data_IF_943273162982
#
_entry.id   IF_943273162982
#
_cell.length_a   1.000
_cell.length_b   1.000
_cell.length_c   1.000
_cell.angle_alpha   90.00
_cell.angle_beta   90.00
_cell.angle_gamma   90.00
#
_symmetry.space_group_name_H-M   'P 1'
#
loop_
_entity.id
_entity.type
_entity.pdbx_description
1 polymer ?
#
# COMPACT_ATOMS: atom_id res chain seq x y z
N UNK A 1 0.91 19.08 12.92
CA UNK A 1 1.13 17.98 13.47
C UNK A 1 -0.30 17.89 14.58
N UNK A 2 -1.15 16.85 14.71
CA UNK A 2 -2.13 16.18 15.18
C UNK A 2 -1.95 16.07 16.74
N UNK A 3 -2.46 16.28 17.86
CA UNK A 3 -2.67 16.36 19.26
C UNK A 3 -3.17 14.79 19.10
N UNK A 4 -2.21 14.28 20.32
CA UNK A 4 -2.69 12.37 21.03
C UNK A 4 -4.11 12.82 21.15
N UNK A 5 -5.50 13.67 21.81
CA UNK A 5 -6.34 13.94 21.74
C UNK A 5 -7.27 13.97 20.53
N UNK A 6 -6.63 14.52 19.47
CA UNK A 6 -7.42 14.90 18.34
C UNK A 6 -7.20 13.48 17.51
N UNK A 7 -6.00 12.42 18.37
CA UNK A 7 -5.89 11.54 17.36
C UNK A 7 -6.41 10.18 17.90
N UNK A 8 -6.69 10.31 19.07
CA UNK A 8 -7.92 9.69 20.39
C UNK A 8 -9.31 9.50 19.48
N UNK A 9 -9.56 10.75 18.69
CA UNK A 9 -10.79 10.70 18.58
C UNK A 9 -11.29 10.34 17.02
N UNK A 10 -10.02 9.90 16.60
CA UNK A 10 -10.38 9.23 15.25
C UNK A 10 -10.54 7.94 15.12
N UNK A 11 -11.69 7.76 14.36
CA UNK A 11 -12.51 6.18 13.75
C UNK A 11 -11.56 5.46 13.23
N UNK A 12 -11.33 4.31 13.15
CA UNK A 12 -10.59 2.94 12.79
C UNK A 12 -10.30 3.12 11.23
N UNK A 13 -9.79 3.36 10.82
CA UNK A 13 -10.02 3.09 8.88
C UNK A 13 -10.94 1.75 8.85
N UNK A 14 -11.58 1.47 8.21
CA UNK A 14 -12.75 0.79 7.78
C UNK A 14 -12.24 -0.40 7.07
N UNK A 15 -10.64 -0.59 6.18
CA UNK A 15 -10.27 -1.19 5.89
C UNK A 15 -9.36 -2.48 6.85
N UNK A 16 -9.19 -2.24 7.84
CA UNK A 16 -8.68 -3.28 8.70
C UNK A 16 -9.22 -4.75 8.73
N UNK A 17 -10.35 -4.78 8.06
CA UNK A 17 -10.78 -6.74 7.79
C UNK A 17 -10.47 -6.77 6.36
N UNK A 18 -9.83 -6.18 5.31
CA UNK A 18 -10.00 -6.73 4.03
C UNK A 18 -8.42 -5.88 3.57
N UNK A 19 -7.54 -6.97 3.61
CA UNK A 19 -6.08 -6.28 2.50
C UNK A 19 -6.71 -6.58 1.37
N UNK A 20 -6.45 -5.22 0.37
CA UNK A 20 -6.45 -5.14 -1.06
C UNK A 20 -4.77 -5.20 -1.43
N UNK A 21 -4.81 -5.42 -2.68
CA UNK A 21 -3.26 -5.59 -3.05
C UNK A 21 -2.68 -4.13 -3.47
N UNK A 22 -3.70 -3.37 -3.53
CA UNK A 22 -3.63 -1.87 -3.62
C UNK A 22 -4.43 -0.79 -2.78
N UNK A 23 -4.39 0.07 -1.90
CA UNK A 23 -5.28 1.01 -1.56
C UNK A 23 -6.16 1.14 -1.94
N UNK A 24 -7.91 0.99 -1.45
CA UNK A 24 -8.80 1.22 -1.51
C UNK A 24 -9.56 2.64 -0.95
N UNK A 25 -8.15 3.21 -0.49
CA UNK A 25 -8.94 4.87 0.59
C UNK A 25 -7.77 5.31 1.02
N UNK A 26 -7.07 6.62 0.87
CA UNK A 26 -6.08 7.62 1.59
C UNK A 26 -5.82 6.95 2.24
N UNK A 27 -4.37 6.37 2.81
CA UNK A 27 -3.64 6.00 4.04
C UNK A 27 -2.97 7.16 4.49
N UNK A 28 -3.13 7.52 5.79
CA UNK A 28 -2.31 8.56 6.58
C UNK A 28 -0.61 8.16 6.14
N UNK A 29 0.00 9.06 6.44
CA UNK A 29 1.57 9.53 6.62
C UNK A 29 2.07 9.93 7.66
N UNK A 30 0.67 10.19 8.95
CA UNK A 30 1.30 11.22 9.71
C UNK A 30 0.66 12.61 10.12
N UNK A 31 0.69 13.62 8.47
CA UNK A 31 0.45 14.63 8.22
C UNK A 31 -1.12 15.07 7.90
N UNK A 32 -1.74 13.90 7.58
CA UNK A 32 -3.43 14.66 8.19
C UNK A 32 -4.01 13.35 8.25
N UNK A 33 -5.42 13.49 8.96
CA UNK A 33 -6.21 12.82 9.01
C UNK A 33 -7.00 11.98 7.84
N UNK A 34 -6.98 10.73 8.06
CA UNK A 34 -7.63 10.14 6.59
C UNK A 34 -8.71 10.25 6.54
N UNK A 35 -9.37 10.83 5.16
CA UNK A 35 -10.26 11.15 4.58
C UNK A 35 -11.41 9.76 4.74
N UNK A 36 -12.57 9.97 5.03
CA UNK A 36 -13.25 8.83 4.39
C UNK A 36 -13.42 8.30 3.38
N UNK A 37 -13.72 6.81 2.82
CA UNK A 37 -14.07 6.91 1.84
C UNK A 37 -15.35 7.35 0.81
N UNK A 38 -15.17 7.67 -0.49
CA UNK A 38 -15.71 8.42 -0.92
C UNK A 38 -16.95 7.15 -1.61
N UNK A 39 -18.13 7.15 -1.97
CA UNK A 39 -18.90 5.83 -2.70
C UNK A 39 -18.13 5.51 -3.74
N UNK A 40 -17.36 5.76 -4.88
CA UNK A 40 -16.18 5.37 -5.59
C UNK A 40 -15.25 4.46 -5.21
N UNK A 41 -14.79 4.81 -3.86
CA UNK A 41 -14.15 3.95 -3.64
C UNK A 41 -14.58 3.01 -2.73
N UNK A 42 -15.25 3.02 -2.26
CA UNK A 42 -16.55 2.23 -1.44
C UNK A 42 -16.50 0.97 -2.69
N UNK A 43 -17.22 1.61 -3.58
CA UNK A 43 -17.59 0.54 -5.17
C UNK A 43 -16.21 -0.20 -5.41
N UNK A 44 -15.14 0.70 -5.60
CA UNK A 44 -13.80 -0.10 -5.67
C UNK A 44 -13.27 -1.18 -5.09
N UNK A 45 -13.35 -0.49 -3.31
CA UNK A 45 -13.09 -1.54 -2.79
C UNK A 45 -14.18 -3.34 -3.19
N UNK A 46 -15.53 -2.84 -2.80
CA UNK A 46 -16.52 -3.79 -3.61
C UNK A 46 -16.42 -4.56 -4.50
N UNK A 47 -16.17 -4.58 -5.71
CA UNK A 47 -15.11 -4.49 -6.83
C UNK A 47 -14.11 -5.35 -6.53
N UNK A 48 -13.19 -5.16 -5.40
CA UNK A 48 -12.05 -6.02 -5.95
C UNK A 48 -12.06 -7.15 -5.09
N UNK A 49 -12.95 -7.00 -3.86
CA UNK A 49 -13.30 -8.06 -3.37
C UNK A 49 -13.95 -9.08 -3.48
N UNK A 50 -14.92 -9.05 -4.38
CA UNK A 50 -16.24 -9.56 -5.41
C UNK A 50 -15.28 -10.20 -6.62
N UNK A 51 -14.50 -9.77 -7.26
CA UNK A 51 -13.37 -9.81 -8.48
C UNK A 51 -12.51 -11.50 -7.76
N UNK A 52 -11.87 -10.83 -6.85
CA UNK A 52 -10.78 -11.96 -6.00
C UNK A 52 -11.42 -12.79 -5.65
N UNK A 53 -12.64 -12.67 -5.14
CA UNK A 53 -13.55 -13.82 -4.47
C UNK A 53 -13.81 -14.61 -5.98
N UNK A 54 -14.36 -14.46 -6.52
CA UNK A 54 -14.79 -15.16 -7.71
C UNK A 54 -13.69 -15.90 -8.48
N UNK A 55 -12.27 -14.94 -8.69
CA UNK A 55 -11.14 -15.69 -9.37
C UNK A 55 -9.86 -16.98 -8.72
N UNK A 56 -10.13 -16.15 -7.28
CA UNK A 56 -9.89 -17.11 -5.84
C UNK A 56 -10.01 -18.44 -6.32
N UNK A 57 -11.42 -18.73 -6.20
CA UNK A 57 -12.37 -19.75 -6.27
C UNK A 57 -12.42 -20.71 -7.62
N UNK A 58 -12.09 -19.91 -8.54
CA UNK A 58 -11.84 -20.58 -10.00
C UNK A 58 -10.66 -21.12 -9.99
N UNK A 59 -9.43 -20.44 -9.36
CA UNK A 59 -8.13 -21.14 -9.55
C UNK A 59 -7.80 -22.13 -8.52
N UNK A 60 -8.93 -22.66 -7.31
CA UNK A 60 -8.60 -23.44 -6.30
C UNK A 60 -7.92 -22.81 -5.37
N UNK A 61 -7.77 -21.78 -5.15
CA UNK A 61 -6.50 -21.17 -3.85
C UNK A 61 -7.68 -19.71 -2.82
N UNK A 62 -7.24 -19.72 -1.83
CA UNK A 62 -7.80 -18.97 -0.70
C UNK A 62 -7.22 -17.25 -1.41
N UNK A 63 -8.74 -16.79 -1.31
CA UNK A 63 -9.02 -15.40 -1.34
C UNK A 63 -7.11 -14.53 -0.99
N UNK A 64 -6.94 -15.02 0.24
CA UNK A 64 -5.28 -14.21 0.77
C UNK A 64 -4.36 -14.95 -0.31
N UNK A 65 -4.18 -15.82 -0.59
CA UNK A 65 -2.94 -16.25 -1.31
C UNK A 65 -3.22 -15.81 -2.75
N UNK A 66 -4.54 -15.44 -3.43
CA UNK A 66 -4.87 -14.37 -4.84
C UNK A 66 -4.19 -13.81 -4.55
N UNK A 67 -4.77 -12.89 -3.38
CA UNK A 67 -4.08 -11.28 -3.54
C UNK A 67 -2.57 -11.18 -3.48
N UNK A 68 -2.13 -12.03 -2.37
CA UNK A 68 -0.36 -12.07 -2.63
C UNK A 68 0.34 -12.13 -3.81
N UNK A 69 -0.76 -12.88 -5.10
CA UNK A 69 0.00 -13.25 -6.40
C UNK A 69 -0.11 -12.07 -7.28
N UNK A 70 0.50 -11.79 -8.47
CA UNK A 70 0.49 -10.60 -9.71
C UNK A 70 -1.12 -11.42 -10.34
N UNK A 71 -1.84 -12.36 -10.35
CA UNK A 71 -3.48 -12.43 -10.85
C UNK A 71 -4.15 -11.41 -9.86
N UNK A 72 -3.75 -11.43 -8.64
CA UNK A 72 -4.36 -10.44 -7.55
C UNK A 72 -4.14 -9.25 -7.68
N UNK A 73 -3.15 -8.99 -8.13
CA UNK A 73 -2.57 -7.21 -8.67
C UNK A 73 -3.66 -7.16 -9.77
N UNK A 74 -3.20 -8.39 -10.67
CA UNK A 74 -3.82 -7.93 -12.00
C UNK A 74 -5.57 -7.66 -12.03
N UNK A 75 -6.38 -8.24 -11.09
CA UNK A 75 -7.88 -8.50 -10.52
C UNK A 75 -7.76 -6.98 -9.81
N UNK A 76 -6.64 -6.41 -9.03
CA UNK A 76 -7.02 -5.47 -8.38
C UNK A 76 -7.31 -3.94 -10.01
N UNK A 77 -6.35 -3.67 -10.65
CA UNK A 77 -5.80 -3.08 -11.72
C UNK A 77 -7.43 -3.03 -13.02
N UNK A 78 -8.01 -4.65 -13.12
CA UNK A 78 -9.39 -4.73 -13.63
C UNK A 78 -10.17 -3.65 -12.75
N UNK A 79 -10.31 -4.16 -11.31
CA UNK A 79 -11.47 -3.60 -10.91
C UNK A 79 -11.76 -1.48 -10.88
N UNK A 80 -10.06 -1.26 -10.72
CA UNK A 80 -9.90 0.32 -10.41
C UNK A 80 -10.13 0.58 -12.33
N UNK A 81 -9.98 0.09 -13.31
CA UNK A 81 -10.51 0.68 -14.50
C UNK A 81 -11.66 0.40 -14.77
N UNK A 82 -12.62 -0.56 -14.44
CA UNK A 82 -13.98 -0.44 -14.42
C UNK A 82 -14.77 0.18 -13.28
N UNK A 83 -13.76 0.75 -12.44
CA UNK A 83 -14.80 2.06 -11.68
C UNK A 83 -14.59 3.67 -12.10
N UNK A 84 -13.04 3.67 -12.21
CA UNK A 84 -12.54 4.85 -12.76
C UNK A 84 -12.22 5.40 -13.91
N UNK A 85 -12.27 4.12 -15.28
CA UNK A 85 -11.80 4.54 -16.51
C UNK A 85 -10.69 3.98 -16.73
N UNK A 86 -10.31 3.38 -18.04
CA UNK A 86 -8.82 2.86 -18.57
C UNK A 86 -7.58 3.28 -18.27
N UNK A 87 -7.32 3.76 -16.85
CA UNK A 87 -5.71 4.04 -16.21
C UNK A 87 -4.68 3.24 -16.56
N UNK A 88 -4.85 1.97 -16.56
CA UNK A 88 -4.23 0.80 -16.54
C UNK A 88 -4.13 -0.18 -17.46
N UNK A 89 -3.04 -0.36 -18.63
CA UNK A 89 -2.88 -1.56 -19.48
C UNK A 89 -3.05 -3.06 -19.28
N UNK A 90 -4.06 -3.53 -18.85
CA UNK A 90 -4.56 -4.95 -17.71
C UNK A 90 -5.45 -5.83 -18.55
N UNK A 91 -5.56 -6.94 -18.50
CA UNK A 91 -6.66 -7.26 -19.09
C UNK A 91 -7.25 -8.06 -18.18
N UNK A 92 -8.25 -8.93 -18.50
CA UNK A 92 -9.15 -9.43 -18.11
C UNK A 92 -8.50 -10.86 -17.43
N UNK A 93 -7.95 -11.50 -19.04
CA UNK A 93 -7.55 -12.56 -19.04
C UNK A 93 -6.10 -12.79 -18.03
N UNK A 94 -5.55 -11.67 -17.89
CA UNK A 94 -4.38 -12.02 -16.64
C UNK A 94 -4.80 -11.69 -15.78
N UNK A 95 -6.04 -11.41 -15.32
CA UNK A 95 -6.17 -11.79 -13.81
C UNK A 95 -6.72 -13.02 -13.44
N UNK A 96 -7.28 -13.88 -14.50
CA UNK A 96 -7.95 -15.00 -14.43
C UNK A 96 -7.27 -16.15 -14.83
N UNK A 97 -5.85 -16.06 -14.94
CA UNK A 97 -4.86 -16.66 -15.82
C UNK A 97 -3.25 -16.25 -15.15
N UNK A 98 -2.92 -17.62 -14.03
CA UNK A 98 -1.77 -17.17 -13.23
C UNK A 98 -0.85 -16.96 -14.03
N UNK A 99 -0.46 -17.52 -15.09
CA UNK A 99 0.43 -18.01 -15.81
C UNK A 99 0.56 -16.84 -16.83
N UNK A 100 -0.53 -15.69 -17.52
CA UNK A 100 -0.34 -14.70 -18.23
C UNK A 100 -0.02 -13.54 -16.79
N UNK A 101 -0.66 -13.39 -16.45
CA UNK A 101 -0.02 -12.53 -14.62
C UNK A 101 1.49 -12.54 -14.42
N UNK A 102 1.77 -13.71 -14.56
CA UNK A 102 3.31 -13.80 -14.06
C UNK A 102 4.38 -13.71 -15.18
N UNK A 103 4.02 -13.91 -16.04
CA UNK A 103 4.64 -13.39 -17.43
C UNK A 103 4.98 -12.29 -17.35
N UNK A 104 3.58 -11.29 -17.26
CA UNK A 104 3.56 -9.83 -17.05
C UNK A 104 4.71 -9.41 -15.94
N UNK A 105 4.39 -9.73 -15.20
CA UNK A 105 5.40 -9.60 -13.75
C UNK A 105 6.68 -9.66 -14.11
N UNK A 106 6.83 -11.03 -14.76
CA UNK A 106 8.20 -11.04 -15.08
C UNK A 106 8.49 -9.92 -16.32
N UNK A 107 7.90 -9.69 -17.22
CA UNK A 107 8.52 -8.79 -18.23
C UNK A 107 8.81 -7.52 -17.48
N UNK A 108 8.34 -6.92 -16.38
CA UNK A 108 8.39 -6.06 -16.01
C UNK A 108 9.75 -5.75 -15.02
N UNK A 109 10.27 -6.87 -14.69
CA UNK A 109 11.75 -7.07 -13.70
C UNK A 109 13.36 -6.26 -14.21
N UNK A 110 12.74 -5.83 -15.49
CA UNK A 110 14.08 -5.11 -15.97
C UNK A 110 13.69 -3.91 -16.00
N UNK A 111 12.74 -3.22 -15.70
CA UNK A 111 12.22 -1.65 -15.62
C UNK A 111 13.12 -1.08 -14.94
N UNK A 112 13.60 0.14 -15.37
CA UNK A 112 14.31 0.98 -14.43
C UNK A 112 13.43 2.00 -13.94
N UNK A 113 13.87 1.85 -12.23
CA UNK A 113 12.42 2.51 -11.56
C UNK A 113 13.59 3.48 -10.32
N UNK A 114 13.45 4.63 -10.76
CA UNK A 114 13.55 5.77 -10.12
C UNK A 114 12.64 6.57 -9.15
N UNK A 115 13.34 6.83 -8.11
CA UNK A 115 12.19 7.77 -6.95
C UNK A 115 12.78 8.97 -7.02
N UNK A 116 11.99 9.87 -6.96
CA UNK A 116 12.30 11.18 -7.29
C UNK A 116 12.02 11.96 -6.47
N UNK A 117 11.67 11.61 -4.90
CA UNK A 117 11.50 11.97 -3.59
C UNK A 117 11.78 11.78 -2.52
N UNK A 118 12.59 10.97 -1.98
CA UNK A 118 12.94 10.65 -0.60
C UNK A 118 13.72 11.38 0.32
N UNK A 119 13.49 10.36 1.28
CA UNK A 119 13.76 11.60 2.22
C UNK A 119 14.45 10.16 4.00
N UNK A 120 16.00 10.73 4.70
CA UNK A 120 15.73 10.22 5.79
C UNK A 120 16.42 10.93 6.88
N UNK A 121 16.50 10.96 8.14
CA UNK A 121 16.97 11.62 8.92
C UNK A 121 18.12 11.62 9.20
N UNK A 122 19.02 12.74 9.34
CA UNK A 122 19.95 12.73 9.87
C UNK A 122 20.08 12.05 11.68
N UNK A 123 21.87 11.89 12.02
CA UNK A 123 22.22 10.88 13.24
C UNK A 123 21.52 11.67 14.29
N UNK A 124 21.83 13.24 14.46
CA UNK A 124 21.70 14.42 15.45
C UNK A 124 19.90 14.83 15.56
N UNK A 125 19.33 13.99 14.52
CA UNK A 125 17.82 14.49 14.55
C UNK A 125 17.40 13.69 15.48
N UNK A 126 16.50 14.84 16.19
CA UNK A 126 15.38 14.45 17.24
C UNK A 126 14.14 15.07 16.93
N UNK A 127 12.78 13.97 16.36
CA UNK A 127 11.43 14.01 16.33
C UNK A 127 10.87 13.08 16.82
N UNK A 128 10.81 12.88 18.61
CA UNK A 128 10.19 12.06 18.70
C UNK A 128 8.35 12.27 18.80
N UNK A 129 7.90 13.52 19.35
CA UNK A 129 6.65 13.72 18.17
C UNK A 129 6.18 12.75 16.98
N UNK A 130 6.88 12.89 16.36
CA UNK A 130 6.52 12.31 15.05
C UNK A 130 6.42 10.63 15.53
N UNK A 131 7.51 10.21 15.98
CA UNK A 131 7.40 8.38 16.25
C UNK A 131 6.24 8.59 17.14
N UNK A 132 5.78 9.09 17.86
CA UNK A 132 4.43 9.20 18.87
C UNK A 132 3.51 8.82 17.51
N UNK A 133 3.37 10.20 17.02
CA UNK A 133 1.98 10.20 15.55
C UNK A 133 2.19 8.77 15.32
N UNK A 134 3.31 8.58 14.15
CA UNK A 134 2.94 6.84 13.57
C UNK A 134 2.76 5.60 14.58
N UNK A 135 3.23 5.55 15.62
CA UNK A 135 2.88 4.62 16.43
C UNK A 135 1.10 4.50 16.62
N UNK A 136 0.89 5.86 17.05
CA UNK A 136 -0.95 5.90 16.73
C UNK A 136 -1.82 5.91 16.02
N UNK A 137 -0.89 6.26 14.74
CA UNK A 137 -1.55 5.97 13.31
C UNK A 137 -1.54 4.65 12.91
N UNK A 138 -0.22 3.88 13.11
CA UNK A 138 -0.42 2.39 13.62
C UNK A 138 -1.26 1.53 14.49
N UNK A 139 -1.58 1.93 15.52
CA UNK A 139 -2.62 1.15 16.42
C UNK A 139 -3.73 1.44 16.06
N UNK A 140 -4.23 3.01 15.44
CA UNK A 140 -5.69 3.31 14.81
C UNK A 140 -6.13 2.25 13.51
N UNK A 141 -5.12 1.75 12.98
CA UNK A 141 -5.09 0.58 11.44
C UNK A 141 -5.56 1.80 10.47
N UNK A 142 -4.92 3.48 10.71
CA UNK A 142 -4.48 4.02 9.52
C UNK A 142 -3.89 3.73 8.57
N UNK A 143 -2.70 3.22 8.57
CA UNK A 143 -1.22 2.88 7.88
C UNK A 143 -1.62 1.53 8.41
N UNK A 144 -1.30 0.40 7.45
CA UNK A 144 -1.48 -1.19 8.05
C UNK A 144 0.31 -1.58 7.45
N UNK A 145 0.91 -0.59 6.98
CA UNK A 145 2.25 -0.74 6.99
C UNK A 145 3.01 -0.81 8.41
N UNK A 146 2.32 -0.06 9.79
CA UNK A 146 2.53 0.35 10.36
C UNK A 146 1.90 -0.56 11.57
N UNK A 147 1.04 -0.67 11.60
CA UNK A 147 0.36 -1.46 12.37
C UNK A 147 1.22 -2.85 12.92
N UNK A 148 1.03 -2.92 14.04
CA UNK A 148 1.70 -3.57 15.21
C UNK A 148 2.88 -4.06 15.03
N UNK A 149 3.54 -3.11 14.64
CA UNK A 149 5.06 -2.71 14.70
C UNK A 149 5.48 -2.03 15.32
N UNK A 150 6.71 -1.87 16.50
CA UNK A 150 7.26 -0.83 17.18
C UNK A 150 7.42 0.68 16.32
N UNK A 151 7.79 1.78 16.16
CA UNK A 151 8.09 2.65 15.99
C UNK A 151 9.58 3.15 16.49
N UNK A 152 10.46 2.99 15.79
CA UNK A 152 11.59 4.14 16.38
C UNK A 152 12.45 5.04 15.60
N UNK A 153 13.22 6.16 16.01
CA UNK A 153 13.47 7.16 15.61
C UNK A 153 14.46 6.71 14.25
N UNK A 154 15.34 5.05 14.72
CA UNK A 154 16.51 4.29 13.61
C UNK A 154 15.18 4.11 12.37
N UNK A 155 14.47 3.70 12.60
CA UNK A 155 13.22 3.94 11.10
C UNK A 155 13.42 4.67 10.05
N UNK A 156 13.84 5.71 10.37
CA UNK A 156 13.45 7.19 9.57
C UNK A 156 14.97 7.29 9.26
N UNK A 157 16.47 6.71 9.67
CA UNK A 157 17.91 7.22 9.53
C UNK A 157 17.88 6.41 7.96
N UNK A 158 19.02 6.69 8.09
CA UNK A 158 20.09 6.26 6.69
C UNK A 158 20.35 4.61 6.41
N UNK A 159 20.52 4.00 7.24
CA UNK A 159 20.78 2.67 7.43
C UNK A 159 19.11 1.86 6.91
N UNK A 160 17.84 2.40 7.81
CA UNK A 160 16.88 1.77 7.03
C UNK A 160 16.36 2.36 5.98
N UNK A 161 16.17 3.82 5.70
CA UNK A 161 16.20 3.98 4.57
C UNK A 161 17.20 3.30 2.99
N UNK A 162 18.17 2.95 3.24
CA UNK A 162 19.28 2.15 2.39
C UNK A 162 18.28 1.13 2.31
N UNK A 163 18.15 0.31 3.13
CA UNK A 163 17.35 -1.11 3.08
C UNK A 163 16.23 -1.19 2.61
N UNK A 164 15.26 -0.24 2.84
CA UNK A 164 14.22 -0.24 2.08
C UNK A 164 13.83 0.41 0.32
N UNK A 165 15.40 1.22 0.39
CA UNK A 165 14.80 1.83 -1.19
C UNK A 165 15.59 0.63 -1.80
N UNK A 166 16.83 0.26 -1.74
CA UNK A 166 17.49 -0.49 -2.69
C UNK A 166 17.93 -1.85 -2.29
N UNK A 167 17.73 -2.39 -0.82
CA UNK A 167 17.42 -3.61 -0.54
C UNK A 167 16.36 -4.12 -0.51
N UNK A 168 14.96 -3.98 -0.45
CA UNK A 168 13.72 -4.67 -0.39
C UNK A 168 12.68 -4.53 -1.42
N UNK A 169 13.34 -2.73 -2.13
CA UNK A 169 12.76 -2.63 -3.82
C UNK A 169 13.42 -3.17 -4.77
N UNK A 170 13.15 -2.50 -6.14
CA UNK A 170 13.81 -2.63 -7.39
C UNK A 170 14.04 -1.29 -7.68
N UNK A 171 14.33 -0.30 -6.95
CA UNK A 171 14.55 0.84 -7.06
C UNK A 171 16.08 1.29 -7.47
N UNK A 172 16.33 1.58 -8.10
CA UNK A 172 17.66 1.95 -9.04
C UNK A 172 18.50 3.13 -8.76
N UNK A 173 17.70 4.20 -8.91
CA UNK A 173 18.28 5.73 -8.47
C UNK A 173 17.15 6.05 -7.25
N UNK A 174 17.65 6.82 -6.42
CA UNK A 174 16.94 7.72 -5.18
C UNK A 174 16.99 8.64 -5.74
N UNK A 175 16.22 10.14 -5.41
CA UNK A 175 16.65 11.75 -5.72
C UNK A 175 16.37 12.15 -4.15
N UNK A 176 17.10 12.24 -3.31
CA UNK A 176 17.07 12.79 -1.66
C UNK A 176 16.85 14.31 -1.60
N UNK A 177 15.59 14.68 -1.37
CA UNK A 177 15.38 16.16 -1.26
C UNK A 177 15.27 16.49 -0.08
N UNK A 178 15.98 17.68 0.53
CA UNK A 178 16.25 17.99 1.51
C UNK A 178 15.32 19.14 2.48
#
# INVERSE_FOLDING_TARGET
>A
MMTPEEIARLVPAETARFRSPIPTQSVSSDEFTPQPQTPRQKEFEARVRSLGTSLARHQGVSRRRFFQGAAGMAAAFVAMNDTFGPLYMVSRAEAQTPEMANARAASLKGQFIMDMHTHFLRDDTRIMGFIASREAVGKAGWNPALAGKPQTIEDLKFANYFKEIYLDSDTKVALISG
#
